data_IF_560405346301
#
_entry.id   IF_560405346301
#
_cell.length_a   1.000
_cell.length_b   1.000
_cell.length_c   1.000
_cell.angle_alpha   90.00
_cell.angle_beta   90.00
_cell.angle_gamma   90.00
#
_symmetry.space_group_name_H-M   'P 1'
#
loop_
_entity.id
_entity.type
_entity.pdbx_description
1 polymer ?
#
# COMPACT_ATOMS: atom_id res chain seq x y z
N UNK A 1 -2.26 -2.19 9.15
CA UNK A 1 -3.64 -2.16 8.32
C UNK A 1 -3.54 -3.06 6.72
N UNK A 2 -4.60 -3.41 6.03
CA UNK A 2 -5.00 -4.41 5.47
C UNK A 2 -5.28 -3.61 4.06
N UNK A 3 -5.02 -4.48 2.87
CA UNK A 3 -4.86 -3.49 1.24
C UNK A 3 -5.30 -5.55 0.72
N UNK A 4 -5.65 -4.84 -0.54
CA UNK A 4 -6.07 -6.21 -1.56
C UNK A 4 -4.59 -5.83 -2.85
N UNK A 5 -3.77 -7.02 -3.24
CA UNK A 5 -2.95 -6.50 -4.09
C UNK A 5 -3.60 -6.58 -5.82
N UNK A 6 -3.22 -5.41 -6.17
CA UNK A 6 -3.38 -4.88 -7.68
C UNK A 6 -3.07 -6.52 -8.72
N UNK A 7 -2.97 -6.95 -8.45
CA UNK A 7 -2.03 -7.54 -9.15
C UNK A 7 -3.19 -9.00 -9.41
N UNK A 8 -3.06 -10.10 -7.77
CA UNK A 8 -3.59 -11.25 -7.90
C UNK A 8 -4.47 -11.20 -6.37
N UNK A 9 -5.07 -9.94 -6.20
CA UNK A 9 -6.36 -9.72 -5.67
C UNK A 9 -5.67 -10.40 -3.64
N UNK A 10 -5.05 -11.30 -3.73
CA UNK A 10 -4.82 -11.61 -2.24
C UNK A 10 -4.84 -10.66 -1.63
N UNK A 11 -5.00 -10.70 -0.14
CA UNK A 11 -4.99 -9.80 1.43
C UNK A 11 -3.49 -9.65 1.47
N UNK A 12 -3.50 -8.43 1.68
CA UNK A 12 -2.10 -7.99 2.05
C UNK A 12 -1.95 -6.93 3.25
N UNK A 13 -0.81 -7.00 4.17
CA UNK A 13 -0.66 -6.52 5.32
C UNK A 13 0.42 -5.26 5.34
N UNK A 14 0.22 -3.99 5.91
CA UNK A 14 1.06 -3.14 5.86
C UNK A 14 1.31 -2.39 7.34
N UNK A 15 2.39 -2.48 8.00
CA UNK A 15 2.80 -1.56 8.82
C UNK A 15 2.67 0.07 8.27
N UNK A 16 2.31 0.73 9.18
CA UNK A 16 2.03 2.53 8.28
C UNK A 16 2.68 3.13 9.50
N UNK A 17 4.04 3.63 9.45
CA UNK A 17 4.42 4.97 10.33
C UNK A 17 3.97 6.45 9.88
N UNK A 18 2.79 6.89 10.39
CA UNK A 18 1.93 8.10 10.17
C UNK A 18 2.32 9.32 9.85
N UNK A 19 4.34 9.61 10.70
CA UNK A 19 4.82 11.01 10.76
C UNK A 19 5.94 10.43 8.97
N UNK A 20 6.18 9.39 9.15
CA UNK A 20 7.04 9.29 8.27
C UNK A 20 6.67 8.60 6.38
N UNK A 21 5.38 7.91 6.92
CA UNK A 21 5.03 7.59 5.33
C UNK A 21 3.70 8.06 4.70
N UNK A 22 3.01 8.92 5.60
CA UNK A 22 1.96 9.77 4.91
C UNK A 22 2.73 10.80 3.75
N UNK A 23 2.12 10.74 2.91
CA UNK A 23 2.45 11.56 1.83
C UNK A 23 3.90 10.97 0.83
N UNK A 24 4.13 9.77 1.36
CA UNK A 24 5.47 9.10 -0.12
C UNK A 24 4.73 7.94 -0.46
N UNK A 25 5.11 7.58 -1.71
CA UNK A 25 5.09 6.50 -2.33
C UNK A 25 6.04 5.45 -1.59
N UNK A 26 5.52 4.01 -1.16
CA UNK A 26 5.87 3.07 -0.91
C UNK A 26 5.97 1.93 -2.09
N UNK A 27 7.49 1.27 -2.48
CA UNK A 27 7.38 0.42 -3.35
C UNK A 27 7.60 -1.17 -2.27
N UNK A 28 6.34 -1.70 -2.51
CA UNK A 28 6.58 -3.50 -1.71
C UNK A 28 6.08 -4.22 -2.67
N UNK A 29 6.81 -5.71 -2.25
CA UNK A 29 6.35 -6.83 -3.26
C UNK A 29 4.67 -7.69 -2.62
N UNK A 30 4.39 -8.00 -3.11
CA UNK A 30 3.39 -8.75 -2.55
C UNK A 30 3.47 -10.31 -1.92
N UNK A 31 2.86 -10.02 -0.57
CA UNK A 31 3.27 -11.12 0.13
C UNK A 31 2.74 -12.74 -0.62
N UNK A 32 1.93 -12.92 -1.22
CA UNK A 32 1.45 -13.97 -1.98
C UNK A 32 1.98 -14.25 -3.21
N UNK A 33 1.91 -13.28 -4.22
CA UNK A 33 2.29 -13.05 -5.74
C UNK A 33 3.58 -12.79 -5.91
N UNK A 34 4.52 -11.92 -5.30
CA UNK A 34 5.47 -11.40 -5.31
C UNK A 34 5.79 -10.28 -6.50
N UNK A 35 4.57 -9.66 -6.95
CA UNK A 35 4.40 -8.58 -8.00
C UNK A 35 4.89 -7.22 -6.89
N UNK A 36 5.57 -6.31 -7.64
CA UNK A 36 5.88 -4.72 -7.14
C UNK A 36 4.66 -3.92 -7.21
N UNK A 37 4.09 -3.49 -6.29
CA UNK A 37 2.81 -2.49 -5.51
C UNK A 37 3.78 -1.20 -5.18
N UNK A 38 3.15 -0.17 -6.10
CA UNK A 38 2.67 1.13 -5.00
C UNK A 38 2.14 1.38 -4.56
N UNK A 39 2.51 1.76 -3.13
CA UNK A 39 1.63 2.09 -1.99
C UNK A 39 1.26 3.56 -1.81
N UNK A 40 0.64 3.91 -2.13
CA UNK A 40 0.17 5.80 -1.39
C UNK A 40 -0.90 5.40 0.06
N UNK A 41 0.03 6.47 0.86
CA UNK A 41 -0.91 6.62 2.76
C UNK A 41 -1.46 8.02 2.27
N UNK A 42 -2.63 8.24 2.29
CA UNK A 42 -3.23 9.62 2.61
C UNK A 42 -3.64 9.64 4.21
N UNK A 43 -3.61 11.08 4.43
CA UNK A 43 -4.13 11.32 6.00
C UNK A 43 -5.45 12.44 5.40
N UNK A 44 -6.69 11.86 5.61
CA UNK A 44 -7.64 12.37 5.97
C UNK A 44 -8.36 12.59 7.34
N UNK A 45 -8.19 14.18 7.96
CA UNK A 45 -8.24 14.44 9.33
C UNK A 45 -7.50 13.15 9.97
N UNK A 46 -8.24 12.82 10.89
CA UNK A 46 -7.81 11.67 11.79
C UNK A 46 -7.62 10.11 10.85
N UNK A 47 -7.96 10.19 9.73
CA UNK A 47 -8.26 8.71 8.97
C UNK A 47 -7.02 8.00 8.35
N UNK A 48 -6.67 7.73 7.97
CA UNK A 48 -5.83 7.12 7.47
C UNK A 48 -6.49 6.05 6.42
N UNK A 49 -5.92 6.58 5.03
CA UNK A 49 -6.21 5.85 3.58
C UNK A 49 -5.29 5.27 3.06
N UNK A 50 -5.41 3.65 2.27
CA UNK A 50 -4.75 3.11 1.54
C UNK A 50 -4.78 3.02 0.17
N UNK A 51 -3.97 3.45 -0.71
CA UNK A 51 -3.94 3.38 -2.44
C UNK A 51 -3.05 2.16 -2.92
N UNK A 52 -3.16 1.13 -3.26
CA UNK A 52 -2.22 0.22 -3.83
C UNK A 52 -2.56 0.29 -5.42
N UNK A 53 -1.01 0.28 -6.79
CA UNK A 53 -1.25 0.54 -7.87
C UNK A 53 -0.86 -0.29 -8.11
N UNK A 54 -0.48 -0.84 -9.21
CA UNK A 54 0.73 -1.90 -10.26
C UNK A 54 1.85 -0.34 -10.45
N UNK A 55 3.13 -1.30 -10.02
CA UNK A 55 4.17 -0.08 -10.00
C UNK A 55 4.40 -0.27 -11.88
N UNK A 56 3.76 -1.06 -12.51
CA UNK A 56 4.39 -0.47 -13.94
C UNK A 56 2.82 -0.58 -15.02
N UNK A 57 2.20 0.52 -14.32
CA UNK A 57 0.94 0.84 -15.04
C UNK A 57 1.30 1.98 -15.76
#
# INVERSE_FOLDING_TARGET
>A
MGFSCPYCMAPNDVEIDEINDVGQVQVLDCQVCCQPIELNVYQHGDELQLEATREND
#
